data_IF_364968120182
#
_entry.id   IF_364968120182
#
_cell.length_a   1.000
_cell.length_b   1.000
_cell.length_c   1.000
_cell.angle_alpha   90.00
_cell.angle_beta   90.00
_cell.angle_gamma   90.00
#
_symmetry.space_group_name_H-M   'P 1'
#
loop_
_entity.id
_entity.type
_entity.pdbx_description
1 polymer ?
#
# COMPACT_ATOMS: atom_id res chain seq x y z
N UNK A 1 61.28 72.23 -40.41
CA UNK A 1 61.83 71.68 -38.51
C UNK A 1 60.76 71.51 -38.07
N UNK A 2 60.75 70.77 -36.76
CA UNK A 2 59.81 70.27 -36.02
C UNK A 2 58.84 70.99 -34.55
N UNK A 3 57.82 70.28 -34.67
CA UNK A 3 57.87 70.34 -33.07
C UNK A 3 56.37 69.99 -33.41
N UNK A 4 55.61 68.80 -32.38
CA UNK A 4 56.21 68.15 -31.32
C UNK A 4 55.38 68.20 -29.97
N UNK A 5 54.54 68.00 -29.87
CA UNK A 5 53.52 67.81 -28.16
C UNK A 5 52.16 67.49 -28.69
N UNK A 6 51.26 66.67 -27.61
CA UNK A 6 50.24 66.80 -26.84
C UNK A 6 49.95 65.39 -26.96
N UNK A 7 50.62 63.82 -26.65
CA UNK A 7 50.20 62.43 -26.32
C UNK A 7 48.99 63.02 -25.47
N UNK A 8 47.88 62.65 -26.01
CA UNK A 8 46.62 62.34 -25.18
C UNK A 8 46.11 60.91 -24.92
N UNK A 9 46.31 60.85 -23.86
CA UNK A 9 46.45 59.22 -23.24
C UNK A 9 45.15 58.47 -22.96
N UNK A 10 44.61 58.14 -23.86
CA UNK A 10 43.78 57.73 -23.94
C UNK A 10 43.36 56.23 -22.91
N UNK A 11 43.77 56.55 -21.52
CA UNK A 11 43.10 55.29 -21.23
C UNK A 11 41.57 55.01 -21.04
N UNK A 12 41.10 54.94 -21.87
CA UNK A 12 39.64 54.47 -21.31
C UNK A 12 39.25 53.19 -22.26
N UNK A 13 39.90 51.94 -21.30
CA UNK A 13 39.70 50.66 -21.67
C UNK A 13 40.04 49.54 -20.64
N UNK A 14 40.07 50.20 -19.06
CA UNK A 14 40.03 49.89 -18.19
C UNK A 14 38.87 49.23 -18.21
N UNK A 15 38.25 48.29 -18.82
CA UNK A 15 37.07 47.20 -18.75
C UNK A 15 37.09 46.52 -17.42
N UNK A 16 36.10 47.04 -16.50
CA UNK A 16 36.36 46.46 -15.10
C UNK A 16 36.00 45.02 -15.62
N UNK A 17 37.09 44.21 -15.37
CA UNK A 17 37.64 42.66 -15.31
C UNK A 17 37.06 42.57 -13.83
N UNK A 18 35.91 42.61 -13.25
CA UNK A 18 35.64 42.67 -11.37
C UNK A 18 35.18 41.27 -11.17
N UNK A 19 36.26 40.49 -11.78
CA UNK A 19 36.56 38.79 -11.26
C UNK A 19 35.57 38.94 -9.89
N UNK A 20 33.92 38.74 -9.36
CA UNK A 20 34.22 38.87 -7.69
C UNK A 20 34.51 37.81 -7.29
N UNK A 21 35.15 38.41 -5.94
CA UNK A 21 36.00 37.30 -5.12
C UNK A 21 35.34 35.87 -5.09
N UNK A 22 36.21 34.83 -4.85
CA UNK A 22 35.06 33.53 -4.85
C UNK A 22 34.30 33.45 -3.99
N UNK A 23 34.69 34.50 -2.63
CA UNK A 23 33.30 34.06 -1.63
C UNK A 23 32.18 34.73 -2.15
N UNK A 24 32.00 35.87 -2.77
CA UNK A 24 30.69 36.74 -3.38
C UNK A 24 30.16 35.85 -4.30
N UNK A 25 30.77 34.56 -4.93
CA UNK A 25 30.56 33.56 -5.91
C UNK A 25 29.75 32.54 -5.30
N UNK A 26 30.13 32.32 -3.95
CA UNK A 26 29.73 30.99 -3.42
C UNK A 26 28.49 31.88 -2.67
N UNK A 27 28.60 32.78 -2.11
CA UNK A 27 27.52 33.78 -1.32
C UNK A 27 26.11 33.25 -2.79
N UNK A 28 26.37 34.20 -3.29
CA UNK A 28 25.54 33.78 -4.60
C UNK A 28 24.83 32.95 -5.06
N UNK A 29 25.54 31.78 -4.65
CA UNK A 29 25.09 30.17 -5.46
C UNK A 29 24.23 29.65 -4.30
N UNK A 30 24.39 30.14 -2.62
CA UNK A 30 23.74 29.43 -1.84
C UNK A 30 22.75 30.43 -1.40
N UNK A 31 22.58 31.77 -1.79
CA UNK A 31 21.55 32.34 -1.66
C UNK A 31 20.05 31.78 -2.80
N UNK A 32 20.68 31.42 -4.10
CA UNK A 32 20.41 30.88 -5.60
C UNK A 32 19.68 29.62 -5.09
N UNK A 33 20.50 28.40 -4.20
CA UNK A 33 19.75 27.44 -3.65
C UNK A 33 18.65 28.05 -2.92
N UNK A 34 18.98 28.49 -1.69
CA UNK A 34 18.23 28.62 -1.04
C UNK A 34 16.95 29.38 -1.17
N UNK A 35 16.87 30.42 -1.97
CA UNK A 35 15.74 30.73 -3.19
C UNK A 35 14.90 29.37 -3.56
N UNK A 36 15.29 28.83 -4.29
CA UNK A 36 15.14 27.24 -5.08
C UNK A 36 14.74 26.30 -4.45
N UNK A 37 15.49 26.42 -3.18
CA UNK A 37 14.91 25.47 -2.25
C UNK A 37 12.59 26.31 -1.27
N UNK A 38 13.59 27.53 -0.91
CA UNK A 38 11.62 27.93 -0.66
C UNK A 38 10.73 27.97 -1.80
N UNK A 39 11.33 28.25 -3.15
CA UNK A 39 10.24 28.16 -4.24
C UNK A 39 9.73 26.67 -4.34
N UNK A 40 10.41 25.56 -4.33
CA UNK A 40 10.45 23.68 -4.03
C UNK A 40 9.28 23.87 -2.96
N UNK A 41 9.63 24.42 -1.51
CA UNK A 41 8.37 23.89 -1.20
C UNK A 41 7.47 24.89 -0.64
N UNK A 42 7.31 26.41 -1.42
CA UNK A 42 6.07 26.57 -1.78
C UNK A 42 5.44 25.76 -2.97
N UNK A 43 5.78 25.52 -3.83
CA UNK A 43 5.39 24.68 -5.25
C UNK A 43 4.42 23.43 -5.08
N UNK A 44 5.19 22.79 -4.06
CA UNK A 44 5.48 21.58 -3.66
C UNK A 44 4.31 21.32 -2.43
N UNK A 45 4.11 22.18 -1.40
CA UNK A 45 2.75 22.39 -0.65
C UNK A 45 1.17 22.36 -1.50
N UNK A 46 0.89 21.17 -1.49
CA UNK A 46 -0.54 20.81 -2.05
C UNK A 46 -1.15 21.06 -2.08
N UNK A 47 -1.84 22.38 -1.75
CA UNK A 47 -3.32 23.27 -1.42
C UNK A 47 -3.77 22.65 -1.16
N UNK A 48 -4.26 22.18 -2.48
CA UNK A 48 -5.27 21.31 -3.10
C UNK A 48 -5.86 20.29 -2.24
N UNK A 49 -4.89 19.13 -1.53
CA UNK A 49 -4.84 18.48 -0.57
C UNK A 49 -5.36 19.08 0.58
N UNK A 50 -4.81 20.28 1.15
CA UNK A 50 -5.59 21.11 2.21
C UNK A 50 -6.51 21.55 2.30
N UNK A 51 -6.81 21.98 0.72
CA UNK A 51 -8.09 22.46 0.64
C UNK A 51 -9.24 21.65 1.00
N UNK A 52 -8.92 20.17 0.19
CA UNK A 52 -9.87 19.36 0.33
C UNK A 52 -10.09 18.56 1.59
N UNK A 53 -9.07 18.39 3.12
CA UNK A 53 -9.17 17.97 4.04
C UNK A 53 -9.80 18.81 4.34
N UNK A 54 -9.86 20.61 4.61
CA UNK A 54 -10.12 21.26 5.48
C UNK A 54 -12.00 21.13 5.12
N UNK A 55 -12.28 21.18 3.58
CA UNK A 55 -13.87 20.42 3.17
C UNK A 55 -14.17 19.63 3.53
N UNK A 56 -13.73 18.51 3.72
CA UNK A 56 -13.96 17.35 4.66
C UNK A 56 -14.54 16.90 5.88
N UNK A 57 -13.47 18.00 6.99
CA UNK A 57 -13.67 18.38 8.08
C UNK A 57 -14.61 19.23 8.62
N UNK A 58 -15.30 20.16 7.42
CA UNK A 58 -16.35 21.00 7.15
C UNK A 58 -18.05 20.02 7.26
N UNK A 59 -17.62 18.80 7.00
CA UNK A 59 -18.47 17.38 6.75
C UNK A 59 -19.35 17.91 5.46
N UNK A 60 -18.54 18.44 4.39
CA UNK A 60 -19.33 18.67 2.91
C UNK A 60 -18.87 16.74 2.41
N UNK A 61 -19.99 16.43 1.96
CA UNK A 61 -19.76 15.02 0.68
C UNK A 61 -18.64 15.13 -0.25
N UNK A 62 -18.68 14.07 -0.30
CA UNK A 62 -17.27 14.29 -2.02
C UNK A 62 -17.57 14.27 -3.12
N UNK A 63 -19.15 14.18 -3.18
CA UNK A 63 -19.53 14.76 -4.52
C UNK A 63 -19.93 16.49 -4.21
N UNK A 64 -20.15 17.06 -3.16
CA UNK A 64 -20.29 18.53 -3.15
C UNK A 64 -18.30 19.23 -3.37
N UNK A 65 -17.34 18.08 -2.59
CA UNK A 65 -16.36 18.60 -2.88
C UNK A 65 -15.75 18.73 -3.94
N UNK A 66 -16.02 17.61 -4.75
CA UNK A 66 -15.73 16.98 -6.20
C UNK A 66 -16.18 18.98 -7.08
N UNK A 67 -17.42 19.68 -6.82
CA UNK A 67 -17.48 20.49 -7.32
C UNK A 67 -17.13 22.10 -7.33
N UNK A 68 -16.62 21.85 -5.59
CA UNK A 68 -15.13 22.90 -5.47
C UNK A 68 -13.97 22.70 -5.74
N UNK A 69 -13.38 21.45 -6.08
CA UNK A 69 -12.29 21.34 -6.06
C UNK A 69 -12.26 20.18 -7.20
N UNK A 70 -12.27 20.95 -8.51
CA UNK A 70 -11.99 19.46 -9.43
C UNK A 70 -10.87 18.53 -9.66
N UNK A 71 -11.14 17.65 -9.65
CA UNK A 71 -10.03 16.07 -9.96
C UNK A 71 -9.00 16.77 -10.86
N UNK A 72 -8.01 16.79 -10.96
CA UNK A 72 -7.09 17.12 -12.44
C UNK A 72 -6.62 15.35 -12.89
N UNK A 73 -6.14 15.69 -14.23
CA UNK A 73 -5.92 14.49 -14.97
C UNK A 73 -5.45 13.30 -14.61
N UNK A 74 -4.09 13.88 -13.96
CA UNK A 74 -3.19 12.70 -13.15
C UNK A 74 -4.27 11.95 -11.87
N UNK A 75 -5.61 12.29 -11.19
CA UNK A 75 -6.01 11.84 -10.18
C UNK A 75 -6.99 11.25 -10.63
N UNK A 76 -7.63 11.77 -12.41
CA UNK A 76 -8.88 10.79 -13.12
C UNK A 76 -7.85 9.22 -13.32
N UNK A 77 -6.84 9.37 -13.69
CA UNK A 77 -6.16 8.10 -14.38
C UNK A 77 -5.54 7.58 -12.52
N UNK A 78 -5.37 8.42 -11.78
CA UNK A 78 -5.09 7.27 -10.88
C UNK A 78 -6.47 6.76 -10.07
N UNK A 79 -7.70 7.06 -10.42
CA UNK A 79 -8.72 6.91 -9.59
C UNK A 79 -9.37 5.18 -10.44
N UNK A 80 -8.91 5.22 -11.88
CA UNK A 80 -9.54 4.85 -13.07
C UNK A 80 -8.56 3.51 -12.45
N UNK A 81 -7.11 3.54 -12.37
CA UNK A 81 -6.26 2.59 -12.00
C UNK A 81 -6.93 2.00 -10.87
N UNK A 82 -7.11 2.60 -9.87
CA UNK A 82 -7.35 1.99 -8.64
C UNK A 82 -8.64 1.34 -8.55
N UNK A 83 -9.92 2.07 -9.48
CA UNK A 83 -10.75 0.97 -9.31
C UNK A 83 -10.76 -0.51 -10.67
N UNK A 84 -9.87 -0.60 -11.68
CA UNK A 84 -9.71 -1.54 -12.29
C UNK A 84 -8.93 -2.83 -11.36
N UNK A 85 -7.85 -1.89 -10.49
CA UNK A 85 -7.48 -3.35 -9.20
C UNK A 85 -8.46 -3.33 -8.50
N UNK A 86 -9.81 -2.90 -7.91
CA UNK A 86 -9.93 -2.97 -6.88
C UNK A 86 -11.38 -3.66 -7.58
N UNK A 87 -11.46 -4.05 -8.55
CA UNK A 87 -12.69 -4.73 -9.83
C UNK A 87 -11.59 -6.07 -10.07
N UNK A 88 -10.70 -5.88 -10.51
CA UNK A 88 -9.72 -7.38 -10.50
C UNK A 88 -9.63 -7.96 -8.96
N UNK A 89 -9.39 -7.56 -8.24
CA UNK A 89 -9.76 -7.99 -6.67
C UNK A 89 -10.61 -8.87 -6.28
N UNK A 90 -11.93 -7.94 -6.68
CA UNK A 90 -13.53 -8.45 -6.63
C UNK A 90 -13.73 -9.96 -7.41
N UNK A 91 -13.34 -10.05 -8.37
CA UNK A 91 -13.00 -11.15 -9.58
C UNK A 91 -12.21 -12.28 -8.82
N UNK A 92 -11.69 -11.91 -8.28
CA UNK A 92 -10.16 -12.94 -7.40
C UNK A 92 -10.96 -13.62 -6.25
N UNK A 93 -11.60 -12.78 -5.85
CA UNK A 93 -12.50 -12.72 -4.14
C UNK A 93 -14.05 -14.22 -4.62
N UNK A 94 -14.26 -13.26 -5.51
CA UNK A 94 -15.35 -14.20 -6.28
C UNK A 94 -15.22 -15.67 -6.79
N UNK A 95 -14.31 -15.75 -7.57
CA UNK A 95 -13.70 -17.07 -7.74
C UNK A 95 -12.90 -18.01 -6.60
N UNK A 96 -12.47 -17.14 -5.53
CA UNK A 96 -12.22 -17.88 -4.55
C UNK A 96 -13.71 -18.30 -3.64
N UNK A 97 -14.38 -17.50 -3.85
CA UNK A 97 -15.45 -18.10 -3.08
C UNK A 97 -15.91 -19.49 -3.51
N UNK A 98 -16.50 -18.84 -5.18
CA UNK A 98 -17.24 -20.28 -5.93
C UNK A 98 -16.22 -21.28 -5.51
N UNK A 99 -14.94 -21.33 -5.42
CA UNK A 99 -14.38 -22.66 -5.84
C UNK A 99 -14.54 -23.47 -3.73
N UNK A 100 -14.63 -22.70 -2.78
CA UNK A 100 -15.03 -22.60 -1.47
C UNK A 100 -16.54 -23.31 -1.59
N UNK A 101 -17.30 -22.47 -2.21
CA UNK A 101 -18.68 -23.31 -2.30
C UNK A 101 -18.51 -24.42 -2.95
N UNK A 102 -17.93 -24.70 -4.01
CA UNK A 102 -18.01 -26.47 -4.27
C UNK A 102 -17.20 -27.42 -3.60
N UNK A 103 -15.97 -27.07 -3.33
CA UNK A 103 -15.83 -27.61 -2.24
C UNK A 103 -16.78 -28.34 -1.07
N UNK A 104 -17.62 -27.31 -0.50
CA UNK A 104 -18.27 -27.23 0.78
C UNK A 104 -19.35 -28.41 0.25
N UNK A 105 -19.96 -28.08 -0.82
CA UNK A 105 -21.16 -28.35 -1.37
C UNK A 105 -20.62 -30.60 -1.92
N UNK A 106 -19.33 -30.76 -1.70
CA UNK A 106 -18.82 -31.69 -1.98
C UNK A 106 -18.74 -32.53 -0.81
N UNK A 107 -18.24 -31.51 0.15
CA UNK A 107 -18.25 -32.02 1.55
C UNK A 107 -19.56 -32.64 2.54
N UNK A 108 -20.58 -31.55 1.94
CA UNK A 108 -21.96 -31.65 2.55
C UNK A 108 -22.79 -32.90 1.89
N UNK A 109 -21.96 -33.41 0.37
CA UNK A 109 -22.48 -34.57 -0.16
C UNK A 109 -21.57 -35.97 0.17
N UNK A 110 -20.87 -35.82 0.50
CA UNK A 110 -20.38 -37.01 1.17
C UNK A 110 -20.81 -37.26 2.91
N UNK A 111 -21.23 -36.45 3.57
CA UNK A 111 -21.42 -36.28 4.95
C UNK A 111 -23.27 -37.03 5.06
N UNK A 112 -23.30 -36.92 3.64
CA UNK A 112 -25.23 -37.40 3.81
C UNK A 112 -24.88 -38.59 3.12
N UNK A 113 -23.79 -38.97 2.49
CA UNK A 113 -24.12 -40.47 1.62
C UNK A 113 -22.71 -41.51 3.31
N UNK A 114 -22.24 -40.28 3.70
CA UNK A 114 -22.02 -41.32 5.24
C UNK A 114 -23.04 -41.45 6.25
N UNK A 115 -23.85 -40.63 6.25
CA UNK A 115 -25.38 -40.40 7.41
C UNK A 115 -25.93 -41.34 6.56
N UNK A 116 -26.04 -41.58 5.75
CA UNK A 116 -27.31 -42.75 5.23
C UNK A 116 -26.91 -43.97 5.20
N UNK A 117 -25.51 -44.35 4.94
CA UNK A 117 -24.80 -45.62 5.29
C UNK A 117 -24.98 -45.66 6.52
N UNK A 118 -24.41 -44.97 7.55
CA UNK A 118 -24.71 -45.33 9.16
C UNK A 118 -26.44 -45.68 9.21
N UNK A 119 -26.99 -45.19 9.05
CA UNK A 119 -28.57 -44.95 9.10
C UNK A 119 -29.25 -46.47 8.55
N UNK A 120 -28.65 -47.29 7.28
CA UNK A 120 -28.41 -48.31 6.65
C UNK A 120 -27.87 -49.59 7.57
N UNK A 121 -27.03 -49.19 8.33
CA UNK A 121 -25.89 -50.38 9.20
C UNK A 121 -26.59 -50.49 10.73
N UNK A 122 -27.34 -49.76 10.83
CA UNK A 122 -28.73 -50.10 12.12
C UNK A 122 -29.75 -49.86 12.15
N UNK A 123 -30.23 -51.01 10.96
CA UNK A 123 -31.28 -51.56 10.94
C UNK A 123 -31.16 -53.29 11.25
N UNK A 124 -30.30 -53.64 11.76
CA UNK A 124 -30.31 -55.19 11.77
C UNK A 124 -29.81 -55.35 13.37
N UNK A 125 -31.03 -55.55 14.04
CA UNK A 125 -30.99 -56.23 15.20
C UNK A 125 -31.56 -57.65 14.71
N UNK A 126 -31.05 -58.78 15.47
CA UNK A 126 -29.68 -59.10 16.26
C UNK A 126 -29.55 -60.72 16.93
N UNK A 127 -28.56 -60.86 16.87
CA UNK A 127 -28.17 -61.88 17.95
C UNK A 127 -26.72 -61.81 18.83
N UNK A 128 -27.03 -62.19 20.07
CA UNK A 128 -25.84 -62.15 20.86
C UNK A 128 -26.13 -63.26 21.86
N UNK A 129 -24.49 -63.48 22.20
CA UNK A 129 -23.57 -63.93 21.18
C UNK A 129 -23.12 -65.69 22.01
N UNK A 130 -22.35 -65.87 21.42
CA UNK A 130 -21.48 -66.60 22.87
C UNK A 130 -20.15 -66.63 23.02
N UNK A 131 -20.02 -66.43 24.68
CA UNK A 131 -18.68 -65.76 24.84
C UNK A 131 -17.67 -66.67 24.41
N UNK A 132 -16.76 -66.25 23.92
CA UNK A 132 -14.79 -67.11 24.01
C UNK A 132 -14.16 -66.36 24.44
N UNK A 133 -13.01 -66.52 25.49
CA UNK A 133 -12.35 -65.30 26.02
C UNK A 133 -11.07 -65.71 25.17
N UNK A 134 -10.52 -64.93 25.46
CA UNK A 134 -8.81 -64.79 25.57
C UNK A 134 -8.37 -63.50 25.30
N UNK A 135 -8.27 -63.07 26.46
CA UNK A 135 -7.04 -62.28 26.71
C UNK A 135 -5.87 -62.59 25.98
N UNK A 136 -5.50 -60.80 26.02
CA UNK A 136 -4.00 -60.50 24.95
C UNK A 136 -3.79 -59.35 25.47
N UNK A 137 -2.43 -59.06 25.96
CA UNK A 137 -2.45 -57.66 27.01
C UNK A 137 -2.12 -56.69 26.07
N UNK A 138 -2.06 -54.96 26.87
CA UNK A 138 -1.83 -53.99 26.89
C UNK A 138 -0.81 -53.54 26.05
N UNK A 139 -0.86 -52.54 25.32
CA UNK A 139 -0.44 -51.02 26.32
C UNK A 139 -0.84 -49.83 25.28
N UNK A 140 -0.68 -48.38 26.67
CA UNK A 140 -0.93 -47.57 26.27
C UNK A 140 -0.33 -47.08 25.63
N UNK A 141 -0.27 -45.96 24.21
CA UNK A 141 0.51 -44.84 24.36
C UNK A 141 -0.66 -43.39 24.01
N UNK A 142 -1.07 -42.31 24.33
CA UNK A 142 -1.41 -41.31 24.22
C UNK A 142 -0.41 -39.99 23.75
N UNK A 143 -0.29 -39.74 22.70
CA UNK A 143 0.63 -38.38 22.70
C UNK A 143 -0.74 -37.28 21.85
N UNK A 144 -1.61 -36.77 21.73
CA UNK A 144 -2.07 -35.51 22.61
C UNK A 144 -1.09 -34.42 21.00
N UNK A 145 -1.60 -33.49 20.79
CA UNK A 145 -1.46 -32.00 20.32
C UNK A 145 -0.66 -30.98 21.37
N UNK A 146 0.36 -30.54 20.99
CA UNK A 146 0.67 -28.79 21.80
C UNK A 146 0.90 -28.42 20.41
N UNK A 147 -0.09 -27.22 20.27
CA UNK A 147 0.47 -26.13 19.47
C UNK A 147 0.72 -24.93 20.78
N UNK A 148 2.25 -24.96 20.47
CA UNK A 148 2.90 -23.89 20.96
C UNK A 148 2.78 -22.20 20.08
N UNK A 149 1.45 -21.54 20.90
CA UNK A 149 1.61 -20.05 20.58
C UNK A 149 2.35 -19.47 21.26
N UNK A 150 3.20 -18.61 21.25
CA UNK A 150 3.89 -18.01 22.13
C UNK A 150 4.01 -16.34 21.60
N UNK A 151 2.91 -16.17 22.07
CA UNK A 151 2.78 -14.49 22.04
C UNK A 151 3.37 -13.99 23.73
N UNK A 152 4.84 -12.90 23.34
CA UNK A 152 5.44 -11.69 24.14
C UNK A 152 4.95 -10.74 23.70
N UNK A 153 4.22 -9.77 24.40
CA UNK A 153 3.99 -8.35 24.18
C UNK A 153 5.30 -8.09 25.52
N UNK A 154 5.80 -7.20 25.29
CA UNK A 154 5.96 -5.59 26.13
C UNK A 154 7.21 -5.68 26.80
N UNK A 155 8.62 -5.42 27.26
CA UNK A 155 8.81 -4.42 27.96
C UNK A 155 9.97 -3.78 27.06
#
# INVERSE_FOLDING_TARGET
APGGGGGGGGRIAEAYSHNPPLRSRVQQTLLILFAAFMLRNVLFTDYRKEEIRHLRSKGLTETEIEKYVPKTTNEKIEAERDDVVKRAKREKDLDALLKDFDDLRREVGRLRADVAAFKEGDGGAGDAPPATSMVGATTKETRSSAKAGATRRVA
#
